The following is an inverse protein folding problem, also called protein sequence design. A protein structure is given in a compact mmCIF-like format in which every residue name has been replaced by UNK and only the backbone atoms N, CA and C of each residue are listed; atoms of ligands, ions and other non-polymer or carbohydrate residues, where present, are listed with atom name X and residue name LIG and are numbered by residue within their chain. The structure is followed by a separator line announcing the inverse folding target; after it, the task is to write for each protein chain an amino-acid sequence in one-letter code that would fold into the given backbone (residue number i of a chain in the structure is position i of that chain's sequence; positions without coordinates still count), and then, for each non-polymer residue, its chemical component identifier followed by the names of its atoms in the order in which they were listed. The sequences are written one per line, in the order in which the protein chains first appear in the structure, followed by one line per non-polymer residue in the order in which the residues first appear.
data_IF_818668690079
#
_entry.id   IF_818668690079
#
_cell.length_a   1.000
_cell.length_b   1.000
_cell.length_c   1.000
_cell.angle_alpha   90.00
_cell.angle_beta   90.00
_cell.angle_gamma   90.00
#
_symmetry.space_group_name_H-M   'P 1'
#
loop_
_entity.id
_entity.type
_entity.pdbx_description
1 polymer ?
#
# COMPACT_ATOMS: atom_id res chain seq x y z
N UNK A 1 -1.06 -32.38 8.97
CA UNK A 1 -0.36 -31.90 7.97
C UNK A 1 -0.22 -30.50 8.88
N UNK A 2 0.85 -29.40 8.18
CA UNK A 2 0.97 -28.24 9.15
C UNK A 2 1.29 -27.62 8.15
N UNK A 3 1.34 -26.07 7.96
CA UNK A 3 1.52 -24.83 7.17
C UNK A 3 2.54 -23.87 7.82
N UNK A 4 3.33 -23.21 7.05
CA UNK A 4 4.35 -22.40 7.33
C UNK A 4 4.38 -21.40 6.63
N UNK A 5 3.99 -20.34 7.59
CA UNK A 5 3.61 -19.10 6.80
C UNK A 5 5.20 -18.20 6.81
N UNK A 6 5.77 -17.60 5.93
CA UNK A 6 6.33 -16.50 5.76
C UNK A 6 6.55 -15.54 4.76
N UNK A 7 6.87 -14.12 4.55
CA UNK A 7 6.97 -12.98 3.92
C UNK A 7 8.42 -13.17 2.90
N UNK A 8 8.32 -13.21 1.79
CA UNK A 8 9.19 -13.18 0.57
C UNK A 8 8.79 -12.17 -0.43
N UNK A 9 10.12 -11.57 -0.67
CA UNK A 9 9.80 -11.17 -2.29
C UNK A 9 9.96 -12.37 -3.15
N UNK A 10 9.16 -11.79 -3.97
CA UNK A 10 9.20 -12.29 -5.72
C UNK A 10 10.32 -11.41 -5.90
N UNK A 11 11.54 -11.96 -6.46
CA UNK A 11 12.25 -11.78 -7.13
C UNK A 11 12.26 -12.42 -8.83
N UNK A 12 11.85 -11.76 -10.00
CA UNK A 12 12.15 -12.50 -11.19
C UNK A 12 11.00 -13.75 -11.55
N UNK A 13 9.70 -13.64 -10.91
CA UNK A 13 8.76 -14.57 -10.53
C UNK A 13 9.05 -15.97 -9.81
N UNK A 14 10.39 -15.39 -9.04
CA UNK A 14 10.80 -16.70 -7.94
C UNK A 14 10.27 -16.11 -6.58
N UNK A 15 9.85 -17.08 -6.08
CA UNK A 15 9.94 -16.80 -4.22
C UNK A 15 11.00 -18.08 -3.77
N UNK A 16 11.76 -17.30 -3.15
CA UNK A 16 13.20 -18.21 -2.62
C UNK A 16 12.61 -18.42 -0.83
N UNK A 17 12.29 -19.96 -0.85
CA UNK A 17 12.56 -20.77 0.58
C UNK A 17 13.43 -19.93 1.62
N UNK A 18 12.92 -19.45 2.65
CA UNK A 18 14.28 -18.32 3.29
C UNK A 18 14.92 -19.75 4.42
N UNK A 19 16.33 -20.23 4.11
CA UNK A 19 17.35 -21.23 5.20
C UNK A 19 16.32 -21.37 6.35
N UNK A 20 15.82 -21.26 7.35
CA UNK A 20 14.87 -21.50 8.13
C UNK A 20 13.85 -22.67 8.51
N UNK A 21 13.04 -22.39 7.12
CA UNK A 21 12.33 -23.21 6.04
C UNK A 21 12.65 -24.52 5.60
N UNK A 22 13.99 -24.75 5.06
CA UNK A 22 14.45 -25.73 3.82
C UNK A 22 14.47 -26.90 4.24
N UNK A 23 14.78 -26.97 5.72
CA UNK A 23 14.79 -28.30 6.11
C UNK A 23 13.40 -29.33 6.93
N UNK A 24 12.21 -28.46 6.90
CA UNK A 24 11.19 -28.39 7.18
C UNK A 24 10.65 -28.85 5.97
N UNK A 25 10.20 -28.47 5.25
CA UNK A 25 9.39 -28.88 3.36
C UNK A 25 10.15 -30.65 2.80
N UNK A 26 8.84 -30.40 2.93
CA UNK A 26 9.47 -32.22 1.55
C UNK A 26 9.15 -32.19 0.40
N UNK A 27 9.73 -32.67 -0.62
CA UNK A 27 9.55 -32.62 -1.85
C UNK A 27 8.31 -32.61 -2.75
N UNK A 28 7.16 -32.89 -1.81
CA UNK A 28 5.53 -31.88 -2.43
C UNK A 28 5.18 -31.65 -1.36
N UNK A 29 4.93 -30.00 -1.94
CA UNK A 29 4.12 -29.08 -0.75
C UNK A 29 3.18 -28.62 -1.45
N UNK A 30 1.91 -28.27 -1.03
CA UNK A 30 0.82 -27.22 -1.63
C UNK A 30 1.33 -25.21 -1.21
N UNK A 31 1.48 -24.67 -1.94
CA UNK A 31 1.29 -23.14 -1.98
C UNK A 31 0.40 -22.77 -1.94
N UNK A 32 -0.04 -21.19 -0.99
CA UNK A 32 -0.70 -20.45 -1.39
C UNK A 32 -0.36 -19.09 -1.28
N UNK A 33 -0.38 -18.55 -2.09
CA UNK A 33 0.01 -17.08 -2.36
C UNK A 33 -1.26 -16.11 -2.34
N UNK A 34 -0.58 -15.07 -1.10
CA UNK A 34 -1.56 -14.45 -0.86
C UNK A 34 -0.62 -12.68 -1.35
N UNK A 35 -1.37 -12.04 -2.26
CA UNK A 35 -0.64 -10.98 -2.31
C UNK A 35 -1.41 -9.72 -1.56
N UNK A 36 -0.90 -8.73 -1.22
CA UNK A 36 -1.25 -7.28 -0.57
C UNK A 36 -1.58 -7.04 -1.96
N UNK A 37 -2.67 -6.26 -1.60
CA UNK A 37 -3.50 -5.24 -3.23
C UNK A 37 -2.20 -3.90 -2.58
N UNK A 38 -1.79 -3.28 -4.01
CA UNK A 38 -1.11 -2.13 -4.20
C UNK A 38 -2.09 -1.30 -3.59
N UNK A 39 -2.53 -0.82 -2.73
CA UNK A 39 -3.12 0.44 -2.51
C UNK A 39 -3.03 1.55 -3.03
N UNK A 40 -3.46 2.05 -4.31
CA UNK A 40 -3.38 3.04 -4.72
C UNK A 40 -3.32 4.10 -3.70
N UNK A 41 -2.70 4.24 -2.95
CA UNK A 41 -2.98 6.07 -2.68
C UNK A 41 -3.32 6.84 -2.97
N UNK A 42 -4.25 6.73 -3.41
CA UNK A 42 -5.00 7.99 -4.02
C UNK A 42 -5.48 9.02 -2.19
N UNK A 43 -4.11 9.41 -1.81
CA UNK A 43 -4.61 9.84 -0.47
C UNK A 43 -5.98 11.18 -0.79
N UNK A 44 -6.84 11.52 0.08
CA UNK A 44 -7.93 12.36 -0.16
C UNK A 44 -7.48 14.01 -0.16
N UNK A 45 -6.32 13.94 0.09
CA UNK A 45 -5.45 15.54 -0.32
C UNK A 45 -4.86 15.53 -1.77
N UNK A 46 -3.91 14.12 -2.20
CA UNK A 46 -4.17 14.00 -3.64
C UNK A 46 -5.13 13.97 -4.36
N UNK A 47 -6.53 13.31 -4.23
CA UNK A 47 -7.25 13.66 -5.03
C UNK A 47 -8.11 15.11 -5.38
N UNK A 48 -7.90 15.51 -4.06
CA UNK A 48 -8.41 17.01 -3.98
C UNK A 48 -7.26 18.09 -4.34
N UNK A 49 -6.33 17.52 -4.77
CA UNK A 49 -4.90 18.48 -5.67
C UNK A 49 -5.73 18.14 -7.55
N UNK A 50 -5.75 17.26 -7.48
CA UNK A 50 -5.93 16.98 -9.16
C UNK A 50 -7.20 17.52 -9.61
N UNK A 51 -8.00 17.66 -8.25
CA UNK A 51 -9.72 17.79 -8.65
C UNK A 51 -10.29 18.62 -7.69
N UNK A 52 -10.25 19.35 -7.22
CA UNK A 52 -10.61 20.52 -6.45
C UNK A 52 -11.88 20.53 -6.11
N UNK A 53 -13.03 20.49 -5.15
CA UNK A 53 -14.11 20.94 -5.03
C UNK A 53 -14.59 21.61 -5.51
N UNK A 54 -15.32 21.99 -6.15
CA UNK A 54 -16.00 22.89 -7.58
C UNK A 54 -17.37 23.56 -6.41
N UNK A 55 -17.32 24.74 -5.00
CA UNK A 55 -18.77 24.71 -4.40
C UNK A 55 -19.17 26.10 -5.15
N UNK A 56 -20.46 26.42 -5.41
CA UNK A 56 -20.79 27.64 -5.71
C UNK A 56 -20.40 28.61 -5.49
N UNK A 57 -20.36 28.86 -4.22
CA UNK A 57 -20.15 30.11 -3.51
C UNK A 57 -18.51 29.91 -2.31
N UNK A 58 -17.77 29.53 -3.06
CA UNK A 58 -16.50 29.29 -2.94
C UNK A 58 -15.63 30.09 -2.62
N UNK A 59 -15.32 31.62 -1.69
CA UNK A 59 -14.64 32.25 -1.65
C UNK A 59 -13.49 31.95 -0.79
N UNK A 60 -12.39 31.92 -1.78
CA UNK A 60 -11.31 31.54 -1.06
C UNK A 60 -10.34 33.37 0.18
N UNK A 61 -10.32 32.87 0.74
CA UNK A 61 -10.22 34.06 2.00
C UNK A 61 -8.64 34.29 1.42
N UNK A 62 -8.58 35.66 1.04
CA UNK A 62 -6.90 36.24 0.76
C UNK A 62 -5.65 35.70 1.30
N UNK A 63 -4.63 35.55 0.94
CA UNK A 63 -3.20 35.43 2.37
C UNK A 63 -3.41 36.14 2.68
N UNK A 64 -3.40 37.50 2.86
CA UNK A 64 -2.56 38.76 3.63
C UNK A 64 -3.86 38.46 4.47
N UNK A 65 -5.19 37.93 4.73
CA UNK A 65 -6.36 37.77 5.85
C UNK A 65 -5.88 36.91 6.75
N UNK A 66 -5.21 35.65 6.24
CA UNK A 66 -4.76 34.31 7.21
C UNK A 66 -3.70 34.92 7.52
N UNK A 67 -2.79 35.79 7.68
CA UNK A 67 -1.98 36.37 8.19
C UNK A 67 -2.25 37.12 9.52
N UNK A 68 -3.08 37.79 8.96
CA UNK A 68 -3.31 38.89 10.37
C UNK A 68 -4.55 38.22 11.31
N UNK A 69 -4.87 36.96 11.31
CA UNK A 69 -5.66 36.16 11.74
C UNK A 69 -4.39 35.10 13.44
N UNK A 70 -3.40 35.31 13.14
CA UNK A 70 -2.55 34.76 13.49
C UNK A 70 -1.71 35.49 15.01
#
# INVERSE_FOLDING_TARGET
MYAVEFRAMVKNGVIEIPPEYRDKLQENVKVIILTEEKQERSDIIGKLLDSPLKIADFEPIPRAEIYERS
#
